data_IF_439877359330
#
_entry.id   IF_439877359330
#
_cell.length_a   1.000
_cell.length_b   1.000
_cell.length_c   1.000
_cell.angle_alpha   90.00
_cell.angle_beta   90.00
_cell.angle_gamma   90.00
#
_symmetry.space_group_name_H-M   'P 1'
#
loop_
_entity.id
_entity.type
_entity.pdbx_description
1 polymer ?
#
# COMPACT_ATOMS: atom_id res chain seq x y z
N UNK A 1 12.82 17.22 33.54
CA UNK A 1 12.60 18.26 34.23
C UNK A 1 12.37 19.17 33.64
N UNK A 2 11.24 19.93 33.91
CA UNK A 2 10.86 21.05 33.41
C UNK A 2 11.71 21.78 32.01
N UNK A 3 10.35 22.29 31.14
CA UNK A 3 9.92 23.96 31.44
C UNK A 3 8.85 23.80 30.39
N UNK A 4 7.98 24.91 31.30
CA UNK A 4 6.49 24.82 30.78
C UNK A 4 6.36 26.60 30.30
N UNK A 5 5.69 27.25 28.93
CA UNK A 5 5.02 28.10 28.83
C UNK A 5 3.99 27.54 28.26
N UNK A 6 2.71 27.95 28.87
CA UNK A 6 1.70 28.71 29.44
C UNK A 6 1.21 30.00 28.47
N UNK A 7 -0.17 30.40 28.45
CA UNK A 7 -0.66 31.32 27.55
C UNK A 7 -1.02 30.87 26.06
N UNK A 8 -2.39 31.34 25.83
CA UNK A 8 -3.83 30.87 27.00
C UNK A 8 -4.54 32.43 25.50
N UNK A 9 -6.26 32.75 25.91
CA UNK A 9 -6.94 33.65 25.59
C UNK A 9 -7.90 32.95 23.86
N UNK A 10 -8.73 32.65 24.08
CA UNK A 10 -10.66 32.75 24.09
C UNK A 10 -11.28 33.74 23.46
N UNK A 11 -11.95 33.49 23.05
CA UNK A 11 -13.42 33.86 22.98
C UNK A 11 -13.38 34.57 21.21
N UNK A 12 -14.44 34.99 20.52
CA UNK A 12 -15.09 35.62 20.08
C UNK A 12 -16.27 34.51 18.77
N UNK A 13 -17.74 34.33 18.45
CA UNK A 13 -18.39 35.09 18.29
C UNK A 13 -19.51 34.52 17.69
N UNK A 14 -20.48 33.66 17.55
CA UNK A 14 -21.51 33.44 16.45
C UNK A 14 -21.65 34.46 15.70
N UNK A 15 -22.73 34.56 14.08
CA UNK A 15 -23.75 35.25 13.62
C UNK A 15 -22.63 35.16 12.19
N UNK A 16 -23.86 35.04 10.98
CA UNK A 16 -25.24 35.20 11.31
C UNK A 16 -25.30 34.80 9.60
N UNK A 17 -26.64 34.19 8.99
CA UNK A 17 -27.74 34.23 8.42
C UNK A 17 -27.63 33.92 6.54
N UNK A 18 -28.10 32.39 5.69
CA UNK A 18 -28.79 32.64 5.02
C UNK A 18 -28.48 33.08 3.74
N UNK A 19 -28.52 32.41 2.80
CA UNK A 19 -29.05 33.50 1.40
C UNK A 19 -29.44 32.43 0.26
N UNK A 20 -30.76 31.80 0.70
CA UNK A 20 -31.29 30.45 -0.72
C UNK A 20 -31.70 32.05 -1.54
N UNK A 21 -30.76 31.56 -2.74
CA UNK A 21 -31.82 32.61 -4.10
C UNK A 21 -31.35 31.76 -5.43
N UNK A 22 -32.52 31.19 -6.30
CA UNK A 22 -32.54 30.80 -7.43
C UNK A 22 -32.08 29.44 -7.84
N UNK A 23 -32.20 28.51 -8.30
CA UNK A 23 -32.87 27.62 -8.73
C UNK A 23 -33.00 28.30 -10.57
N UNK A 24 -32.17 27.49 -11.38
CA UNK A 24 -32.54 27.41 -12.97
C UNK A 24 -32.29 26.35 -13.31
N UNK A 25 -32.41 24.77 -13.77
CA UNK A 25 -31.75 23.93 -14.18
C UNK A 25 -31.36 24.17 -15.92
N UNK A 26 -30.46 23.59 -15.81
CA UNK A 26 -30.37 22.75 -16.88
C UNK A 26 -28.72 22.26 -17.70
N UNK A 27 -28.20 21.33 -17.43
CA UNK A 27 -26.83 20.35 -18.09
C UNK A 27 -26.64 18.90 -17.63
N UNK A 28 -27.45 18.22 -17.48
CA UNK A 28 -26.32 16.75 -17.78
C UNK A 28 -24.78 16.55 -17.33
N UNK A 29 -24.29 16.57 -16.77
CA UNK A 29 -23.08 15.64 -16.47
C UNK A 29 -22.86 15.51 -15.34
N UNK A 30 -23.62 14.81 -14.08
CA UNK A 30 -22.74 14.44 -12.97
C UNK A 30 -22.20 13.29 -13.73
N UNK A 31 -20.99 12.92 -14.13
CA UNK A 31 -20.30 11.64 -13.90
C UNK A 31 -20.42 11.51 -12.22
N UNK A 32 -21.47 10.97 -11.53
CA UNK A 32 -21.54 10.29 -10.66
C UNK A 32 -20.59 9.16 -10.58
N UNK A 33 -19.38 9.33 -10.51
CA UNK A 33 -18.35 8.31 -10.08
C UNK A 33 -19.14 7.59 -9.20
N UNK A 34 -19.68 6.54 -9.66
CA UNK A 34 -19.79 5.22 -8.80
C UNK A 34 -18.82 5.10 -7.79
N UNK A 35 -18.09 5.51 -6.97
CA UNK A 35 -17.36 4.80 -6.23
C UNK A 35 -18.29 3.45 -5.54
N UNK A 36 -17.69 2.60 -6.22
CA UNK A 36 -18.21 1.54 -6.02
C UNK A 36 -17.38 1.05 -5.37
N UNK A 37 -17.27 1.37 -3.58
CA UNK A 37 -17.06 0.59 -2.25
C UNK A 37 -16.72 -0.77 -2.70
N UNK A 38 -15.63 -1.29 -3.26
CA UNK A 38 -15.34 -2.66 -3.72
C UNK A 38 -15.39 -2.91 -1.95
N UNK A 39 -16.36 -4.62 -1.77
CA UNK A 39 -16.70 -4.44 -0.24
C UNK A 39 -15.28 -5.02 0.12
N UNK A 40 -14.52 -4.66 0.97
CA UNK A 40 -13.33 -5.24 1.95
C UNK A 40 -13.55 -6.40 1.86
N UNK A 41 -12.83 -7.72 1.60
CA UNK A 41 -12.96 -9.12 1.76
C UNK A 41 -11.93 -9.67 2.53
N UNK A 42 -11.81 -10.03 3.62
CA UNK A 42 -10.88 -10.55 4.67
C UNK A 42 -10.63 -11.58 4.03
N UNK A 43 -9.09 -11.59 3.31
CA UNK A 43 -8.59 -12.52 2.84
C UNK A 43 -7.28 -13.48 3.66
N UNK A 44 -6.91 -14.47 3.45
CA UNK A 44 -5.64 -14.84 3.64
C UNK A 44 -4.36 -15.18 2.38
N UNK A 45 -3.44 -14.38 2.56
CA UNK A 45 -2.12 -14.71 1.74
C UNK A 45 -0.86 -15.80 2.40
N UNK A 46 -0.15 -16.31 1.43
CA UNK A 46 1.39 -16.82 1.90
C UNK A 46 2.22 -15.81 1.24
N UNK A 47 3.46 -15.26 2.18
CA UNK A 47 4.49 -14.45 1.09
C UNK A 47 5.81 -14.88 1.93
N UNK A 48 6.30 -15.57 0.39
CA UNK A 48 7.78 -16.37 0.99
C UNK A 48 8.59 -15.73 0.28
N UNK A 49 9.86 -15.10 1.46
CA UNK A 49 10.96 -14.44 1.18
C UNK A 49 12.33 -15.43 0.41
N UNK A 50 12.87 -15.35 -0.38
CA UNK A 50 14.00 -16.02 -0.95
C UNK A 50 15.25 -15.25 -1.52
N UNK A 51 16.34 -16.02 -1.00
CA UNK A 51 17.83 -15.37 -1.23
C UNK A 51 18.20 -16.57 -2.13
N UNK A 52 18.23 -15.98 -2.96
CA UNK A 52 18.40 -17.14 -4.22
C UNK A 52 17.32 -17.95 -4.85
N UNK A 53 17.93 -19.59 -4.55
CA UNK A 53 17.28 -20.43 -4.53
C UNK A 53 16.91 -20.86 -2.83
N UNK A 54 17.14 -19.98 -2.07
CA UNK A 54 17.22 -20.07 -0.57
C UNK A 54 15.70 -19.08 0.27
N UNK A 55 14.93 -19.97 0.36
CA UNK A 55 13.78 -19.48 1.64
C UNK A 55 14.53 -18.84 2.76
N UNK A 56 14.31 -17.87 3.21
CA UNK A 56 14.85 -16.90 4.55
C UNK A 56 13.91 -16.40 5.68
N UNK A 57 12.71 -16.45 4.78
CA UNK A 57 11.46 -16.22 6.06
C UNK A 57 10.03 -16.57 4.86
N UNK A 58 8.54 -16.87 5.71
CA UNK A 58 7.75 -17.30 5.04
C UNK A 58 6.52 -16.82 5.71
N UNK A 59 5.48 -16.08 5.95
CA UNK A 59 4.42 -15.96 6.62
C UNK A 59 3.27 -16.25 5.88
N UNK A 60 2.30 -16.44 6.47
CA UNK A 60 0.61 -16.21 6.46
C UNK A 60 0.38 -15.20 7.23
N UNK A 61 -0.32 -14.61 5.92
CA UNK A 61 -0.96 -12.84 6.18
C UNK A 61 -2.24 -12.89 5.83
N UNK A 62 -3.10 -12.77 7.14
CA UNK A 62 -4.14 -11.95 7.05
C UNK A 62 -4.23 -10.70 6.29
N UNK A 63 -5.62 -10.24 5.21
CA UNK A 63 -5.02 -8.74 5.16
C UNK A 63 -6.71 -8.89 4.37
N UNK A 64 -6.79 -7.57 3.44
CA UNK A 64 -8.14 -7.72 2.73
C UNK A 64 -7.91 -6.98 1.30
N UNK A 65 -8.72 -7.28 0.62
CA UNK A 65 -8.48 -6.97 -1.21
C UNK A 65 -8.09 -5.59 -1.81
N UNK A 66 -8.45 -4.65 -0.92
CA UNK A 66 -8.53 -3.23 -1.08
C UNK A 66 -6.64 -2.66 -0.74
N UNK A 67 -6.34 -4.02 0.01
CA UNK A 67 -5.02 -3.63 0.29
C UNK A 67 -3.73 -3.89 -1.20
N UNK A 68 -2.71 -3.07 -0.80
CA UNK A 68 -1.68 -3.31 -2.01
C UNK A 68 -0.73 -4.19 -1.69
N UNK A 69 0.11 -4.77 -2.73
CA UNK A 69 1.14 -5.88 -1.80
C UNK A 69 2.06 -5.22 -1.73
N UNK A 70 2.55 -4.15 -1.82
CA UNK A 70 3.53 -2.76 -1.12
C UNK A 70 3.02 -3.02 0.39
N UNK A 71 1.45 -2.49 0.59
CA UNK A 71 1.35 -2.10 2.14
C UNK A 71 1.05 -3.48 2.60
N UNK A 72 0.77 -4.57 2.09
CA UNK A 72 0.87 -5.89 3.02
C UNK A 72 2.21 -5.94 3.27
N UNK A 73 3.27 -5.99 2.10
CA UNK A 73 4.35 -5.81 2.58
C UNK A 73 5.34 -5.03 3.86
N UNK A 74 5.05 -3.74 3.73
CA UNK A 74 4.89 -2.89 4.97
C UNK A 74 4.89 -3.52 6.33
N UNK A 75 3.63 -3.57 5.99
CA UNK A 75 3.00 -4.40 7.45
C UNK A 75 3.18 -5.33 7.96
N UNK A 76 3.93 -6.44 7.50
CA UNK A 76 4.54 -7.58 7.96
C UNK A 76 6.02 -7.77 7.64
N UNK A 77 6.87 -6.86 7.35
CA UNK A 77 8.35 -7.08 7.36
C UNK A 77 8.65 -5.87 6.96
N UNK A 78 10.01 -5.93 7.50
CA UNK A 78 11.15 -4.42 7.41
C UNK A 78 11.34 -4.80 5.98
N UNK A 79 10.93 -3.47 5.29
CA UNK A 79 11.14 -2.36 3.86
C UNK A 79 11.46 -1.84 3.88
N UNK A 80 12.52 -1.63 2.50
CA UNK A 80 12.77 -0.28 1.96
C UNK A 80 12.33 0.06 0.76
N UNK A 81 12.02 1.23 0.54
CA UNK A 81 11.46 1.31 -0.88
C UNK A 81 11.82 2.61 -1.46
N UNK A 82 12.26 2.52 -3.10
CA UNK A 82 12.24 3.58 -3.89
C UNK A 82 11.42 3.72 -4.79
N UNK A 83 10.59 4.85 -4.90
CA UNK A 83 9.56 5.36 -6.24
C UNK A 83 8.57 4.26 -6.51
N UNK A 84 8.25 3.02 -5.53
CA UNK A 84 7.15 2.50 -5.64
C UNK A 84 7.91 1.01 -6.00
N UNK A 85 9.28 1.04 -5.58
CA UNK A 85 10.04 -0.51 -5.92
C UNK A 85 10.51 -1.01 -4.47
N UNK A 86 10.32 -2.18 -4.54
CA UNK A 86 11.43 -3.05 -2.98
C UNK A 86 12.69 -2.58 -3.11
N UNK A 87 13.68 -2.13 -2.96
CA UNK A 87 14.66 -1.78 -2.53
C UNK A 87 15.50 -3.01 -1.49
N UNK A 88 15.02 -3.02 -0.42
CA UNK A 88 15.47 -3.98 0.84
C UNK A 88 14.20 -4.54 1.65
N UNK A 89 14.55 -6.06 1.86
CA UNK A 89 13.71 -6.91 2.32
C UNK A 89 14.56 -7.53 3.73
N UNK A 90 14.31 -7.92 4.69
CA UNK A 90 14.79 -8.32 5.85
C UNK A 90 16.23 -7.62 6.02
N UNK A 91 16.75 -6.27 5.79
CA UNK A 91 17.98 -6.48 5.87
C UNK A 91 19.06 -6.78 4.89
N UNK A 92 18.08 -7.74 3.95
CA UNK A 92 18.81 -7.39 1.95
C UNK A 92 18.51 -6.09 1.47
N UNK A 93 19.87 -5.36 0.98
CA UNK A 93 19.64 -4.48 0.13
C UNK A 93 19.67 -4.83 -1.34
N UNK A 94 19.03 -4.19 -2.27
CA UNK A 94 19.19 -4.79 -3.67
C UNK A 94 20.86 -3.76 -4.27
N UNK A 95 21.81 -4.89 -5.20
CA UNK A 95 22.87 -4.32 -5.37
C UNK A 95 22.83 -4.75 -7.11
N UNK A 96 22.81 -2.95 -7.43
CA UNK A 96 22.60 -2.58 -8.93
C UNK A 96 23.83 -2.78 -9.80
N UNK A 97 25.04 -2.91 -8.72
CA UNK A 97 26.57 -3.30 -9.66
C UNK A 97 26.51 -4.96 -9.94
N UNK A 98 26.20 -5.59 -9.44
CA UNK A 98 26.03 -6.69 -9.28
C UNK A 98 24.72 -7.66 -10.41
N UNK A 99 24.05 -6.34 -10.40
CA UNK A 99 22.99 -6.89 -10.79
C UNK A 99 21.50 -7.83 -10.38
N UNK A 100 21.46 -7.66 -9.10
CA UNK A 100 20.95 -8.10 -7.73
C UNK A 100 19.82 -7.71 -7.81
N UNK A 101 18.44 -8.05 -8.22
CA UNK A 101 16.93 -7.22 -7.69
C UNK A 101 15.84 -8.14 -6.94
N UNK A 102 15.54 -7.66 -6.07
CA UNK A 102 14.14 -7.89 -5.91
C UNK A 102 13.37 -8.20 -6.91
N UNK A 103 12.72 -9.50 -7.31
CA UNK A 103 11.54 -9.60 -7.67
C UNK A 103 10.21 -10.42 -7.37
N UNK A 104 9.11 -10.75 -7.85
CA UNK A 104 8.14 -11.13 -7.32
C UNK A 104 7.36 -12.41 -7.94
N UNK A 105 6.57 -13.58 -8.12
CA UNK A 105 5.62 -14.37 -8.22
C UNK A 105 4.60 -14.39 -7.96
N UNK A 106 3.24 -14.23 -7.94
CA UNK A 106 1.89 -14.85 -7.38
C UNK A 106 1.58 -16.01 -8.09
N UNK A 107 1.64 -17.28 -7.33
CA UNK A 107 0.86 -18.24 -7.78
C UNK A 107 1.68 -19.04 -9.20
N UNK A 108 3.52 -18.53 -8.90
CA UNK A 108 3.91 -18.91 -9.68
C UNK A 108 4.16 -18.42 -10.84
N UNK A 109 3.60 -17.51 -11.35
CA UNK A 109 3.17 -16.82 -12.38
C UNK A 109 4.02 -15.25 -12.07
N UNK A 110 5.19 -14.89 -13.02
CA UNK A 110 5.32 -13.01 -13.14
C UNK A 110 4.06 -12.67 -13.50
N UNK A 111 4.46 -11.10 -12.79
CA UNK A 111 3.66 -10.29 -12.60
C UNK A 111 4.50 -8.98 -13.14
N UNK A 112 3.44 -8.39 -13.97
CA UNK A 112 4.03 -7.09 -14.96
C UNK A 112 3.44 -6.05 -14.09
N UNK A 113 2.89 -5.83 -12.82
CA UNK A 113 2.83 -4.87 -12.16
C UNK A 113 3.89 -4.69 -11.01
N UNK A 114 3.81 -3.50 -10.64
CA UNK A 114 4.88 -2.99 -9.09
C UNK A 114 4.07 -3.87 -7.86
N UNK A 115 5.04 -4.07 -6.88
CA UNK A 115 4.01 -4.54 -5.75
C UNK A 115 3.02 -3.23 -5.26
N UNK A 116 3.03 -1.89 -5.64
CA UNK A 116 2.46 -0.68 -5.53
C UNK A 116 0.98 -0.64 -6.31
N UNK A 117 0.86 -1.30 -7.36
CA UNK A 117 0.00 -1.15 -8.14
C UNK A 117 -0.83 -2.71 -8.04
N UNK A 118 -0.03 -4.06 -6.96
CA UNK A 118 -0.81 -4.85 -7.38
C UNK A 118 -1.84 -5.12 -5.94
N UNK A 119 -2.99 -6.05 -5.86
CA UNK A 119 -3.81 -6.54 -4.62
C UNK A 119 -3.70 -7.56 -5.17
N UNK A 120 -4.04 -8.49 -3.34
CA UNK A 120 -3.90 -9.91 -3.37
C UNK A 120 -5.16 -10.50 -3.58
N UNK A 121 -5.01 -11.85 -3.86
CA UNK A 121 -6.01 -12.77 -3.62
C UNK A 121 -6.54 -13.80 -2.72
N UNK A 122 -7.87 -14.49 -2.71
CA UNK A 122 -7.55 -15.37 -1.06
C UNK A 122 -6.67 -16.66 -1.74
N UNK A 123 -6.23 -16.82 -0.59
CA UNK A 123 -4.94 -17.98 -0.67
C UNK A 123 -3.88 -17.89 -1.67
N UNK A 124 -3.64 -16.92 -2.21
CA UNK A 124 -2.46 -16.18 -3.28
C UNK A 124 -1.14 -16.76 -2.48
N UNK A 125 0.07 -17.21 -3.30
CA UNK A 125 1.26 -17.61 -2.96
C UNK A 125 2.22 -16.36 -3.37
N UNK A 126 2.68 -15.40 -2.65
CA UNK A 126 4.12 -14.21 -3.03
C UNK A 126 5.19 -15.26 -2.98
N UNK A 127 5.97 -15.27 -3.48
CA UNK A 127 7.13 -15.21 -3.47
C UNK A 127 7.86 -14.37 -4.19
N UNK A 128 8.64 -13.64 -3.20
CA UNK A 128 9.85 -12.34 -3.46
C UNK A 128 11.28 -13.11 -3.33
N UNK A 129 12.12 -13.14 -4.66
CA UNK A 129 13.14 -13.55 -4.96
C UNK A 129 14.52 -12.56 -5.54
N UNK A 130 15.49 -12.59 -4.34
CA UNK A 130 16.43 -11.45 -4.22
C UNK A 130 17.39 -12.45 -5.23
N UNK A 131 17.82 -12.17 -6.61
CA UNK A 131 18.39 -12.73 -7.58
C UNK A 131 18.85 -12.06 -8.75
N UNK A 132 20.10 -12.49 -9.57
CA UNK A 132 20.26 -12.14 -10.51
C UNK A 132 19.03 -12.12 -11.78
N UNK A 133 19.41 -10.26 -12.31
CA UNK A 133 18.96 -10.38 -13.82
C UNK A 133 19.88 -10.41 -14.47
N UNK A 134 19.32 -11.24 -15.89
CA UNK A 134 20.44 -11.13 -16.84
C UNK A 134 19.96 -10.48 -18.30
#
# INVERSE_FOLDING_TARGET
>A
MKKKFVAGIAFFSALFIVGCSNEQDAADTSEATSQTSQAQEEITATVEIEDEDQTVDEKEIETTTDETLMEVMQDNFDIEEDSGMITTIEDIEQDEGENMYWTYTINDEMVNTGADETTLEDNDQVVFTYDKME
#
